data_IF_701784017164
#
_entry.id   IF_701784017164
#
_cell.length_a   1.000
_cell.length_b   1.000
_cell.length_c   1.000
_cell.angle_alpha   90.00
_cell.angle_beta   90.00
_cell.angle_gamma   90.00
#
_symmetry.space_group_name_H-M   'P 1'
#
loop_
_entity.id
_entity.type
_entity.pdbx_description
1 polymer ?
#
# COMPACT_ATOMS: atom_id res chain seq x y z
N UNK A 1 10.09 3.77 -2.15
CA UNK A 1 8.87 4.57 -2.70
C UNK A 1 9.19 6.38 -2.83
N UNK A 2 10.10 6.50 -2.16
CA UNK A 2 10.11 8.68 -2.26
C UNK A 2 10.28 8.92 -3.74
N UNK A 3 10.85 7.97 -4.13
CA UNK A 3 11.25 8.28 -6.29
C UNK A 3 9.85 8.58 -6.79
N UNK A 4 8.87 8.04 -6.31
CA UNK A 4 7.33 8.10 -7.07
C UNK A 4 6.81 9.42 -6.85
N UNK A 5 7.43 10.43 -5.90
CA UNK A 5 6.91 11.88 -5.98
C UNK A 5 7.89 12.81 -7.07
N UNK A 6 8.18 12.05 -8.04
CA UNK A 6 9.20 12.50 -8.98
C UNK A 6 8.44 14.23 -9.65
N UNK A 7 8.18 15.38 -9.28
CA UNK A 7 7.67 16.48 -10.06
C UNK A 7 7.71 16.44 -11.40
N UNK A 8 8.72 16.12 -12.42
CA UNK A 8 8.58 15.68 -13.48
C UNK A 8 7.52 15.05 -14.57
N UNK A 9 7.03 14.07 -13.32
CA UNK A 9 5.70 13.36 -14.03
C UNK A 9 4.49 14.18 -13.55
N UNK A 10 3.66 13.77 -14.19
CA UNK A 10 2.06 13.92 -14.17
C UNK A 10 1.57 13.61 -12.63
N UNK A 11 1.13 13.69 -11.84
CA UNK A 11 0.04 13.74 -10.48
C UNK A 11 -0.46 12.09 -10.76
N UNK A 12 -1.20 11.76 -11.44
CA UNK A 12 -1.72 10.85 -11.79
C UNK A 12 -0.61 9.36 -11.99
N UNK A 13 0.73 9.57 -12.82
CA UNK A 13 1.81 8.51 -13.53
C UNK A 13 2.73 8.76 -12.03
N UNK A 14 2.64 9.73 -10.92
CA UNK A 14 3.13 9.94 -9.41
C UNK A 14 2.18 8.92 -8.42
N UNK A 15 1.12 8.98 -8.71
CA UNK A 15 0.30 8.17 -8.19
C UNK A 15 0.29 6.70 -8.22
N UNK A 16 -0.03 6.60 -9.64
CA UNK A 16 -0.21 4.90 -10.16
C UNK A 16 1.60 4.38 -9.52
N UNK A 17 2.53 5.04 -9.65
CA UNK A 17 3.94 4.85 -9.41
C UNK A 17 3.75 4.19 -8.30
N UNK A 18 3.61 5.46 -7.07
CA UNK A 18 3.71 5.64 -5.74
C UNK A 18 2.81 3.63 -5.73
N UNK A 19 1.61 3.59 -6.03
CA UNK A 19 0.70 2.48 -5.42
C UNK A 19 1.50 1.32 -6.19
N UNK A 20 2.07 1.03 -7.13
CA UNK A 20 3.11 -0.14 -7.36
C UNK A 20 4.06 -0.41 -6.71
N UNK A 21 4.83 0.60 -6.43
CA UNK A 21 6.04 0.26 -6.02
C UNK A 21 5.99 0.31 -3.99
N UNK A 22 4.99 0.95 -3.86
CA UNK A 22 4.29 0.25 -1.90
C UNK A 22 3.84 -0.71 -2.33
N UNK A 23 3.42 -1.74 -2.78
CA UNK A 23 2.82 -3.00 -2.98
C UNK A 23 3.77 -4.06 -3.28
N UNK A 24 4.92 -3.48 -3.99
CA UNK A 24 6.41 -4.22 -4.55
C UNK A 24 7.46 -4.54 -2.98
N UNK A 25 7.30 -2.94 -2.39
CA UNK A 25 8.43 -2.43 -1.01
C UNK A 25 7.54 -3.29 -0.12
N UNK A 26 6.34 -3.58 -0.09
CA UNK A 26 5.44 -5.11 0.63
C UNK A 26 6.05 -5.80 1.20
N UNK A 27 6.16 -6.60 -0.16
CA UNK A 27 6.50 -7.87 -0.36
C UNK A 27 8.18 -7.59 0.73
N UNK A 28 9.07 -7.49 0.47
CA UNK A 28 10.23 -7.22 0.84
C UNK A 28 10.12 -6.54 2.34
N UNK A 29 9.61 -6.05 2.55
CA UNK A 29 9.07 -5.22 4.14
C UNK A 29 8.51 -5.24 5.02
N UNK A 30 7.96 -6.43 4.83
CA UNK A 30 7.12 -7.08 5.31
C UNK A 30 7.06 -7.45 6.85
N UNK A 31 8.17 -7.06 7.29
CA UNK A 31 8.93 -7.12 8.88
C UNK A 31 8.33 -5.79 9.12
N UNK A 32 8.65 -4.85 8.59
CA UNK A 32 8.41 -3.64 8.83
C UNK A 32 7.07 -3.19 8.96
N UNK A 33 5.90 -3.43 8.33
CA UNK A 33 4.50 -3.52 8.52
C UNK A 33 4.39 -4.51 9.50
N UNK A 34 4.52 -5.46 9.74
CA UNK A 34 4.27 -6.19 11.21
C UNK A 34 4.33 -5.23 12.51
N UNK A 35 5.47 -4.76 12.67
CA UNK A 35 6.03 -4.27 13.75
C UNK A 35 5.02 -3.02 13.89
N UNK A 36 4.87 -2.25 12.22
CA UNK A 36 4.08 -0.74 12.57
C UNK A 36 2.51 -1.23 12.77
N UNK A 37 2.49 -2.30 12.51
CA UNK A 37 0.83 -2.83 12.83
C UNK A 37 0.71 -3.17 15.04
N UNK A 38 1.71 -4.14 15.13
CA UNK A 38 2.03 -4.16 16.51
C UNK A 38 1.95 -3.22 17.38
N UNK A 39 2.81 -1.88 16.80
CA UNK A 39 2.99 -0.56 17.55
C UNK A 39 1.80 0.09 17.25
N UNK A 40 1.26 0.37 16.77
CA UNK A 40 -0.43 0.89 16.12
C UNK A 40 -1.04 0.46 17.16
N UNK A 41 -1.09 -0.60 17.37
CA UNK A 41 -1.92 -0.95 18.66
C UNK A 41 -2.17 -0.14 20.17
N UNK A 42 -1.36 0.11 20.15
CA UNK A 42 -1.53 0.93 22.02
C UNK A 42 -0.98 2.11 22.03
N UNK A 43 -0.79 3.04 22.93
CA UNK A 43 -0.23 4.41 23.16
C UNK A 43 0.98 4.23 23.56
N UNK A 44 2.32 4.39 22.66
CA UNK A 44 3.60 4.34 23.17
C UNK A 44 4.94 4.99 22.50
N UNK A 45 5.80 5.37 23.06
CA UNK A 45 6.63 6.15 22.75
C UNK A 45 7.32 6.21 21.13
N UNK A 46 7.31 4.32 21.21
CA UNK A 46 7.24 3.97 19.63
C UNK A 46 6.38 4.07 18.44
N UNK A 47 5.01 4.69 19.14
CA UNK A 47 4.00 4.48 18.02
C UNK A 47 4.46 6.32 17.72
N UNK A 48 4.64 6.91 18.66
CA UNK A 48 4.92 8.36 18.70
C UNK A 48 6.15 8.62 17.99
N UNK A 49 7.55 7.98 17.97
CA UNK A 49 8.44 7.89 16.94
C UNK A 49 8.21 7.61 15.31
N UNK A 50 6.97 6.25 15.41
CA UNK A 50 7.12 5.67 14.08
C UNK A 50 6.08 6.47 13.23
N UNK A 51 4.67 7.72 13.82
CA UNK A 51 4.06 8.03 13.48
C UNK A 51 4.92 9.14 12.69
N UNK A 52 5.79 10.26 13.65
CA UNK A 52 6.16 11.82 13.35
C UNK A 52 7.52 11.28 12.66
N UNK A 53 8.30 10.20 12.42
CA UNK A 53 9.27 10.24 11.71
C UNK A 53 8.86 9.72 10.16
N UNK A 54 7.79 8.82 10.60
CA UNK A 54 7.73 7.96 8.91
C UNK A 54 6.56 8.15 8.11
N UNK A 55 5.71 8.15 9.18
CA UNK A 55 4.12 7.89 8.67
C UNK A 55 3.42 9.16 8.61
N UNK A 56 3.40 10.04 9.28
CA UNK A 56 2.86 11.16 9.02
C UNK A 56 3.65 12.55 7.99
N UNK A 57 4.92 12.52 7.73
CA UNK A 57 5.44 12.91 6.63
C UNK A 57 4.88 12.29 5.37
N UNK A 58 4.62 11.23 5.16
CA UNK A 58 4.27 10.27 4.12
C UNK A 58 2.85 10.93 4.02
N UNK A 59 2.30 10.64 5.21
CA UNK A 59 0.60 10.69 4.83
C UNK A 59 0.13 12.13 4.35
N UNK A 60 0.90 13.15 4.27
CA UNK A 60 0.91 14.55 4.24
C UNK A 60 1.09 14.94 2.75
N UNK A 61 2.09 14.00 2.06
CA UNK A 61 2.62 13.74 0.95
C UNK A 61 1.47 13.20 0.02
N UNK A 62 1.33 11.83 0.52
CA UNK A 62 0.00 11.34 -0.30
C UNK A 62 -1.26 12.06 -0.28
N UNK A 63 -1.79 13.21 1.02
CA UNK A 63 -2.57 13.87 0.45
C UNK A 63 -2.51 14.78 -0.50
N UNK A 64 -1.60 15.10 -0.26
CA UNK A 64 -1.21 16.47 -1.38
C UNK A 64 -1.27 16.24 -3.15
N UNK A 65 -0.66 15.08 -3.20
CA UNK A 65 -0.63 14.06 -4.52
C UNK A 65 -2.19 13.84 -4.95
N UNK A 66 -3.46 13.28 -4.14
CA UNK A 66 -4.48 12.84 -4.27
C UNK A 66 -5.32 13.99 -4.45
N UNK A 67 -4.96 15.62 -3.29
CA UNK A 67 -5.50 16.80 -3.95
C UNK A 67 -5.27 17.43 -5.26
N UNK A 68 -3.67 17.20 -5.89
CA UNK A 68 -3.32 17.60 -7.55
C UNK A 68 -4.31 16.61 -8.21
N UNK A 69 -3.97 15.10 -7.81
CA UNK A 69 -4.86 14.49 -8.85
C UNK A 69 -6.14 14.45 -9.11
N UNK A 70 -7.07 14.96 -8.08
CA UNK A 70 -8.34 15.17 -8.27
C UNK A 70 -8.71 16.48 -8.95
N UNK A 71 -7.54 17.32 -9.01
CA UNK A 71 -7.63 18.65 -10.01
C UNK A 71 -8.08 18.66 -11.44
N UNK A 72 -7.89 17.24 -11.84
CA UNK A 72 -7.63 16.65 -13.09
C UNK A 72 -8.45 15.90 -13.50
N UNK A 73 -8.33 14.98 -12.55
CA UNK A 73 -9.01 13.38 -12.79
C UNK A 73 -9.85 13.10 -11.57
N UNK A 74 -11.15 12.60 -12.07
CA UNK A 74 -11.59 11.87 -10.82
C UNK A 74 -11.72 11.05 -10.56
N UNK A 75 -11.66 11.07 -9.10
CA UNK A 75 -11.22 10.17 -7.82
C UNK A 75 -12.69 10.00 -7.26
N UNK A 76 -12.78 8.40 -6.39
CA UNK A 76 -13.55 8.47 -5.56
C UNK A 76 -13.22 9.23 -4.28
N UNK A 77 -14.15 9.17 -3.40
CA UNK A 77 -13.74 10.24 -2.29
C UNK A 77 -13.27 9.07 -0.95
N UNK A 78 -11.90 9.33 -1.48
CA UNK A 78 -11.06 8.35 -0.33
C UNK A 78 -10.32 9.06 0.39
N UNK A 79 -10.24 9.66 1.47
CA UNK A 79 -9.37 10.22 2.04
C UNK A 79 -7.43 9.44 1.88
N UNK A 80 -6.63 10.40 2.38
CA UNK A 80 -5.20 9.93 2.65
C UNK A 80 -4.77 8.63 3.47
N UNK A 81 -5.67 9.16 4.79
CA UNK A 81 -5.40 8.08 5.61
C UNK A 81 -6.47 6.86 5.59
N UNK A 82 -7.38 6.46 4.69
CA UNK A 82 -8.33 5.39 4.58
C UNK A 82 -7.42 4.52 3.17
N UNK A 83 -6.79 5.28 2.38
CA UNK A 83 -5.80 5.02 1.61
C UNK A 83 -4.35 4.64 1.91
N UNK A 84 -3.79 5.24 2.74
CA UNK A 84 -2.58 4.31 3.71
C UNK A 84 -2.78 3.41 4.69
N UNK A 85 -4.27 3.45 5.12
CA UNK A 85 -4.61 2.13 5.73
C UNK A 85 -4.79 0.69 4.85
N UNK A 86 -5.30 0.99 3.36
CA UNK A 86 -5.46 0.14 2.80
C UNK A 86 -4.10 -0.63 1.80
N UNK A 87 -3.29 0.65 2.01
CA UNK A 87 -1.99 -0.02 1.63
C UNK A 87 -1.10 -0.80 2.51
N UNK A 88 -1.18 -0.05 3.94
CA UNK A 88 -0.26 -0.92 5.14
C UNK A 88 -0.82 -1.99 5.94
N UNK A 89 -2.00 -1.90 6.00
CA UNK A 89 -2.97 -2.76 6.42
C UNK A 89 -3.29 -4.00 5.81
N UNK A 90 -4.07 -3.68 4.43
CA UNK A 90 -4.73 -4.60 3.16
C UNK A 90 -2.96 -5.14 2.81
N UNK A 91 -2.38 -4.72 1.83
CA UNK A 91 -1.48 -4.98 1.32
C UNK A 91 -0.61 -5.61 2.24
N UNK A 92 0.11 -5.10 2.80
CA UNK A 92 1.07 -5.27 4.09
C UNK A 92 0.82 -6.24 4.67
N UNK A 93 -0.36 -6.75 5.03
CA UNK A 93 -0.68 -8.05 6.04
C UNK A 93 -1.19 -9.04 5.26
N UNK A 94 -1.29 -8.51 3.71
CA UNK A 94 -1.41 -10.23 2.91
C UNK A 94 0.14 -10.38 2.83
N UNK A 95 1.21 -9.93 2.40
CA UNK A 95 2.16 -10.63 2.45
C UNK A 95 3.03 -10.64 3.66
N UNK A 96 2.67 -10.22 4.70
CA UNK A 96 3.45 -10.40 6.33
C UNK A 96 2.98 -11.87 7.16
N UNK A 97 1.54 -12.06 6.51
CA UNK A 97 0.92 -13.01 6.92
C UNK A 97 0.83 -14.27 6.47
N UNK A 98 1.88 -14.74 5.32
CA UNK A 98 1.64 -15.80 4.63
C UNK A 98 1.48 -16.82 5.51
N UNK A 99 1.90 -17.66 6.78
CA UNK A 99 1.95 -18.88 7.18
C UNK A 99 0.51 -18.80 7.33
N UNK A 100 -0.18 -17.76 7.68
CA UNK A 100 -1.97 -17.54 7.70
C UNK A 100 -3.10 -17.91 6.91
N UNK A 101 -2.23 -17.16 5.54
CA UNK A 101 -2.98 -17.28 4.07
C UNK A 101 -2.87 -18.99 3.90
N UNK A 102 -1.62 -19.41 3.72
CA UNK A 102 -1.69 -21.08 3.87
C UNK A 102 -2.43 -21.85 4.24
N UNK A 103 -2.97 -21.71 5.99
CA UNK A 103 -4.04 -22.50 6.62
C UNK A 103 -5.31 -21.82 6.26
N UNK A 104 -5.55 -20.71 5.25
CA UNK A 104 -7.34 -20.62 4.86
C UNK A 104 -7.44 -21.42 3.56
N UNK A 105 -6.07 -21.57 3.51
CA UNK A 105 -6.60 -22.76 1.71
C UNK A 105 -6.51 -24.19 2.59
N UNK A 106 -6.65 -24.81 2.88
CA UNK A 106 -6.49 -26.14 3.21
C UNK A 106 -6.65 -26.75 1.88
N UNK A 107 -7.46 -26.93 0.83
CA UNK A 107 -8.24 -27.66 -0.01
C UNK A 107 -7.55 -26.75 -1.46
N UNK A 108 -7.33 -25.55 -1.32
CA UNK A 108 -6.78 -25.23 -2.61
C UNK A 108 -5.85 -26.07 -3.43
N UNK A 109 -5.94 -26.22 -4.77
CA UNK A 109 -4.89 -27.13 -5.28
C UNK A 109 -3.74 -25.68 -5.49
N UNK A 110 -2.24 -26.79 -4.73
CA UNK A 110 -1.22 -25.84 -5.34
C UNK A 110 -0.64 -25.99 -6.43
N UNK A 111 -1.50 -24.36 -6.92
CA UNK A 111 -1.56 -24.19 -8.19
C UNK A 111 0.16 -24.15 -8.54
N UNK A 112 0.23 -25.41 -9.26
CA UNK A 112 1.85 -25.62 -9.96
C UNK A 112 1.30 -25.41 -11.60
N UNK A 113 1.12 -24.20 -12.11
CA UNK A 113 1.09 -24.18 -13.53
C UNK A 113 0.62 -22.37 -13.93
N UNK A 114 0.42 -22.21 -12.80
CA UNK A 114 1.27 -20.28 -13.36
C UNK A 114 1.26 -20.05 -11.75
N UNK A 115 3.07 -20.16 -11.36
CA UNK A 115 3.15 -19.20 -10.33
C UNK A 115 3.43 -17.87 -10.07
N UNK A 116 2.42 -16.91 -9.84
CA UNK A 116 2.18 -15.84 -9.44
C UNK A 116 3.20 -15.72 -8.88
N UNK A 117 4.49 -14.79 -9.29
CA UNK A 117 5.57 -14.45 -8.61
C UNK A 117 4.79 -12.92 -7.03
N UNK A 118 5.55 -13.48 -6.31
CA UNK A 118 5.01 -12.13 -5.01
C UNK A 118 4.88 -11.27 -5.70
N UNK A 119 5.75 -10.43 -7.03
CA UNK A 119 5.73 -9.68 -7.86
C UNK A 119 4.49 -9.30 -8.59
N UNK A 120 4.01 -10.47 -8.82
CA UNK A 120 3.22 -10.51 -9.33
C UNK A 120 1.63 -10.50 -9.05
N UNK A 121 1.47 -10.74 -7.52
CA UNK A 121 0.87 -10.24 -7.04
C UNK A 121 0.84 -9.15 -6.17
N UNK A 122 1.55 -8.54 -5.70
CA UNK A 122 1.46 -7.55 -5.53
C UNK A 122 1.19 -5.98 -6.64
N UNK A 123 1.60 -6.66 -8.07
CA UNK A 123 0.92 -5.83 -9.22
C UNK A 123 -0.51 -5.98 -9.56
N UNK A 124 -0.89 -6.82 -9.39
CA UNK A 124 -2.70 -7.24 -9.29
C UNK A 124 -3.40 -6.66 -8.16
N UNK A 125 -2.80 -6.22 -6.91
CA UNK A 125 -3.07 -5.67 -5.91
C UNK A 125 -3.17 -4.55 -6.19
N UNK A 126 -1.71 -3.74 -6.77
CA UNK A 126 -1.75 -2.45 -7.42
C UNK A 126 -2.68 -1.86 -8.01
N UNK A 127 -2.84 -2.94 -9.53
CA UNK A 127 -3.98 -2.50 -10.43
C UNK A 127 -5.34 -2.40 -9.67
N UNK A 128 -5.74 -3.40 -8.95
CA UNK A 128 -7.26 -3.14 -8.16
C UNK A 128 -7.49 -2.10 -7.40
N UNK A 129 -6.14 -1.38 -5.87
CA UNK A 129 -6.36 -0.26 -5.88
C UNK A 129 -6.61 1.10 -6.61
N UNK A 130 -5.95 0.96 -7.34
CA UNK A 130 -6.04 1.91 -8.47
C UNK A 130 -7.35 1.71 -9.14
N UNK A 131 -7.79 0.64 -9.83
CA UNK A 131 -8.87 0.49 -10.71
C UNK A 131 -10.54 1.12 -9.70
N UNK A 132 -10.48 0.46 -7.82
CA UNK A 132 -11.26 1.01 -6.78
C UNK A 132 -11.19 2.84 -6.75
N UNK A 133 -9.87 3.42 -6.45
CA UNK A 133 -9.63 4.76 -6.58
C UNK A 133 -9.98 5.29 -7.73
N UNK A 134 -9.74 5.35 -8.90
CA UNK A 134 -9.87 6.23 -9.67
C UNK A 134 -11.59 5.94 -10.66
N UNK A 135 -12.32 6.94 -10.52
CA UNK A 135 -13.55 6.54 -11.04
C UNK A 135 -13.85 6.55 -13.08
N UNK A 136 -14.08 6.11 -13.08
CA UNK A 136 -14.41 5.93 -14.75
C UNK A 136 -14.76 6.91 -15.33
#
# INVERSE_FOLDING_TARGET
VEIAFDPTRSPEEQLRDLVFRFCRWAIINSDIVAISQQEGREPSWRLDYLTDRFTLPFQRRLQKLLEQVASGTSLHPLGSSALLALLVHGVGSFFALGPMHERLLPDAPQEGASRQTDEDRADTMAEFLLAGLFSA
#
